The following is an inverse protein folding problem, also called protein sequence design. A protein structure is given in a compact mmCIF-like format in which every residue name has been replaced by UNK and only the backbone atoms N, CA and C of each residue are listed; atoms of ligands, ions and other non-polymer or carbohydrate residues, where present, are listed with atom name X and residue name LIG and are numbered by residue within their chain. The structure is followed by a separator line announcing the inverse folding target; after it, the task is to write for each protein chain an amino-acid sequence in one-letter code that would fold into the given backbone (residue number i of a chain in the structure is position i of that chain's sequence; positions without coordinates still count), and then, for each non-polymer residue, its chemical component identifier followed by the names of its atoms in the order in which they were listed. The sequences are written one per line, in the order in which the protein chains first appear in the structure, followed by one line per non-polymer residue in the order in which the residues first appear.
data_IF_887810047990
#
_entry.id   IF_887810047990
#
_cell.length_a   1.000
_cell.length_b   1.000
_cell.length_c   1.000
_cell.angle_alpha   90.00
_cell.angle_beta   90.00
_cell.angle_gamma   90.00
#
_symmetry.space_group_name_H-M   'P 1'
#
loop_
_entity.id
_entity.type
_entity.pdbx_description
1 polymer ?
#
# COMPACT_ATOMS: atom_id res chain seq x y z
N UNK A 1 -12.96 27.39 65.02
CA UNK A 1 -11.52 26.93 64.18
C UNK A 1 -11.94 25.30 63.60
N UNK A 2 -12.81 25.56 62.29
CA UNK A 2 -13.49 24.86 61.27
C UNK A 2 -13.86 25.09 60.09
N UNK A 3 -13.67 26.66 59.52
CA UNK A 3 -14.06 26.86 58.43
C UNK A 3 -12.68 26.50 57.50
N UNK A 4 -11.19 26.66 57.57
CA UNK A 4 -9.90 26.08 56.97
C UNK A 4 -10.00 24.78 56.55
N UNK A 5 -10.81 23.95 56.94
CA UNK A 5 -10.74 22.44 56.80
C UNK A 5 -11.74 22.12 55.65
N UNK A 6 -12.87 22.66 56.18
CA UNK A 6 -13.98 22.89 55.02
C UNK A 6 -13.67 23.58 53.99
N UNK A 7 -12.66 24.49 53.66
CA UNK A 7 -12.72 25.33 52.87
C UNK A 7 -11.49 24.57 51.90
N UNK A 8 -10.74 23.96 52.60
CA UNK A 8 -9.54 23.26 52.12
C UNK A 8 -10.32 21.80 51.18
N UNK A 9 -11.06 21.13 52.12
CA UNK A 9 -12.20 19.89 51.50
C UNK A 9 -12.81 20.45 50.56
N UNK A 10 -13.67 21.35 50.01
CA UNK A 10 -14.17 22.06 48.94
C UNK A 10 -13.44 22.29 48.04
N UNK A 11 -12.33 23.00 48.51
CA UNK A 11 -11.32 23.54 46.92
C UNK A 11 -10.63 22.34 46.48
N UNK A 12 -10.21 21.20 47.16
CA UNK A 12 -9.90 19.71 46.53
C UNK A 12 -11.05 19.12 46.12
N UNK A 13 -11.97 19.09 46.28
CA UNK A 13 -13.44 18.38 45.84
C UNK A 13 -13.75 19.35 44.60
N UNK A 14 -13.13 20.48 44.15
CA UNK A 14 -13.89 21.09 43.34
C UNK A 14 -12.20 21.32 42.01
N UNK A 15 -11.52 20.88 42.80
CA UNK A 15 -9.97 20.94 41.70
C UNK A 15 -10.12 19.20 41.22
N UNK A 16 -10.98 18.04 41.69
CA UNK A 16 -10.82 16.69 41.54
C UNK A 16 -12.20 16.68 40.97
N UNK A 17 -13.41 17.34 41.35
CA UNK A 17 -14.50 17.52 39.96
C UNK A 17 -14.18 18.27 38.80
N UNK A 18 -12.97 19.14 38.98
CA UNK A 18 -13.04 19.69 37.13
C UNK A 18 -11.81 18.65 36.56
N UNK A 19 -11.49 17.47 36.84
CA UNK A 19 -11.43 16.61 35.84
C UNK A 19 -12.88 16.30 34.95
N UNK A 20 -12.89 17.36 34.58
CA UNK A 20 -13.98 17.37 33.38
C UNK A 20 -12.90 16.63 31.95
N UNK A 21 -13.66 15.73 31.85
CA UNK A 21 -13.13 14.62 30.60
C UNK A 21 -13.40 15.63 29.40
N UNK A 22 -12.95 16.32 28.59
CA UNK A 22 -12.76 17.14 27.59
C UNK A 22 -12.33 16.04 26.57
N UNK A 23 -13.61 15.79 25.73
CA UNK A 23 -13.24 15.26 24.80
C UNK A 23 -12.61 15.92 23.57
N UNK A 24 -11.95 15.23 22.71
CA UNK A 24 -11.30 15.95 21.55
C UNK A 24 -12.82 16.67 20.80
N UNK A 25 -12.71 17.45 20.03
CA UNK A 25 -13.81 18.19 19.22
C UNK A 25 -13.38 17.67 17.80
N UNK A 26 -14.38 18.20 16.79
CA UNK A 26 -13.76 17.79 15.21
C UNK A 26 -12.84 18.51 14.78
N UNK A 27 -13.03 20.32 15.66
CA UNK A 27 -12.61 21.17 15.01
C UNK A 27 -10.89 20.97 15.83
N UNK A 28 -10.80 20.44 17.02
CA UNK A 28 -9.01 19.68 16.89
C UNK A 28 -8.35 18.81 16.54
N UNK A 29 -9.23 17.93 16.00
CA UNK A 29 -9.14 16.75 14.79
C UNK A 29 -8.15 17.65 13.96
N UNK A 30 -9.61 18.66 13.08
CA UNK A 30 -9.41 19.40 12.04
C UNK A 30 -7.81 19.99 11.89
N UNK A 31 -8.23 20.37 12.95
CA UNK A 31 -6.23 21.12 13.52
C UNK A 31 -5.30 20.71 13.41
N UNK A 32 -5.32 19.32 14.27
CA UNK A 32 -3.77 18.38 14.14
C UNK A 32 -3.84 17.96 12.58
N UNK A 33 -4.45 17.75 11.77
CA UNK A 33 -4.67 17.60 10.65
C UNK A 33 -3.85 18.24 9.80
N UNK A 34 -4.17 19.95 9.65
CA UNK A 34 -3.70 20.87 9.07
C UNK A 34 -1.96 20.57 9.32
N UNK A 35 -2.27 20.60 10.58
CA UNK A 35 -0.51 21.09 11.13
C UNK A 35 0.28 19.43 10.74
N UNK A 36 -0.20 17.95 10.30
CA UNK A 36 0.44 17.20 9.89
C UNK A 36 0.70 17.46 8.32
N UNK A 37 -0.54 18.10 7.51
CA UNK A 37 -0.24 18.19 6.57
C UNK A 37 0.61 19.25 5.67
N UNK A 38 0.58 20.35 6.86
CA UNK A 38 1.54 21.27 6.44
C UNK A 38 3.05 21.36 6.43
N UNK A 39 3.30 20.17 7.60
CA UNK A 39 4.46 19.99 7.63
C UNK A 39 5.79 19.89 7.19
N UNK A 40 6.26 21.50 7.17
CA UNK A 40 7.49 21.88 6.29
C UNK A 40 8.55 21.12 6.90
N UNK A 41 9.21 20.48 7.68
CA UNK A 41 10.01 19.94 8.08
C UNK A 41 10.56 18.64 8.49
N UNK A 42 9.53 18.17 7.57
CA UNK A 42 9.62 16.28 7.61
C UNK A 42 9.33 15.66 9.16
N UNK A 43 8.82 17.16 10.40
CA UNK A 43 8.77 16.61 11.86
C UNK A 43 7.79 15.33 11.92
N UNK A 44 8.76 14.72 12.93
CA UNK A 44 7.61 13.61 13.46
C UNK A 44 6.24 13.98 14.24
N UNK A 45 5.04 13.80 14.15
CA UNK A 45 4.03 13.45 14.60
C UNK A 45 4.23 13.71 16.31
N UNK A 46 5.20 13.23 16.76
CA UNK A 46 5.40 13.99 18.46
C UNK A 46 5.69 15.39 18.44
N UNK A 47 6.56 15.95 17.20
CA UNK A 47 7.24 17.47 17.64
C UNK A 47 6.13 18.19 17.10
N UNK A 48 5.01 17.73 16.30
CA UNK A 48 4.19 18.60 16.03
C UNK A 48 2.72 18.94 16.90
N UNK A 49 2.63 17.22 17.90
CA UNK A 49 1.77 17.52 19.13
C UNK A 49 2.49 18.49 20.06
N UNK A 50 3.69 18.63 20.38
CA UNK A 50 4.59 19.17 21.00
C UNK A 50 4.28 20.96 20.90
N UNK A 51 4.28 21.33 19.40
CA UNK A 51 4.28 22.41 19.31
C UNK A 51 2.82 22.93 19.20
N UNK A 52 1.80 22.23 18.99
CA UNK A 52 0.17 22.34 19.11
C UNK A 52 0.62 22.46 20.45
N UNK A 53 0.64 21.65 21.40
CA UNK A 53 0.59 22.29 22.69
C UNK A 53 1.07 23.43 23.39
N UNK A 54 1.98 23.86 22.61
CA UNK A 54 2.56 25.33 23.11
C UNK A 54 2.05 26.20 22.66
N UNK A 55 0.82 26.17 21.19
CA UNK A 55 0.34 27.10 20.72
C UNK A 55 -0.69 27.94 21.87
N UNK A 56 -0.33 29.10 21.59
CA UNK A 56 -1.26 30.26 22.61
C UNK A 56 -2.95 29.59 22.69
N UNK A 57 -3.95 29.16 24.11
CA UNK A 57 -4.99 28.61 23.55
C UNK A 57 -5.17 27.56 24.06
N UNK A 58 -3.70 26.55 23.96
CA UNK A 58 -3.82 25.25 23.79
C UNK A 58 -3.82 24.80 25.36
N UNK A 59 -5.21 24.07 25.39
CA UNK A 59 -5.37 23.62 26.66
C UNK A 59 -4.97 22.16 27.11
N UNK A 60 -4.32 21.50 25.72
CA UNK A 60 -4.30 20.28 25.66
C UNK A 60 -2.59 19.71 25.83
N UNK A 61 -2.31 18.90 26.73
CA UNK A 61 -0.64 18.78 26.42
C UNK A 61 0.15 18.00 25.58
N UNK A 62 0.83 18.12 25.08
CA UNK A 62 1.38 17.21 23.91
C UNK A 62 1.16 15.65 23.85
N UNK A 63 1.38 15.17 25.31
CA UNK A 63 0.90 14.22 25.24
C UNK A 63 -0.68 13.54 24.84
N UNK A 64 -1.53 14.32 25.65
CA UNK A 64 -3.11 13.95 24.95
C UNK A 64 -3.35 13.89 23.12
N UNK A 65 -2.24 15.30 22.79
CA UNK A 65 -2.79 15.27 21.09
C UNK A 65 -2.23 14.02 20.60
N UNK A 66 -0.68 13.21 20.91
CA UNK A 66 -0.13 12.32 20.19
C UNK A 66 -0.89 11.18 20.81
N UNK A 67 -1.57 10.60 21.76
CA UNK A 67 -2.10 9.61 22.19
C UNK A 67 -3.96 9.96 21.22
N UNK A 68 -4.34 11.00 21.02
CA UNK A 68 -5.39 11.27 20.18
C UNK A 68 -4.60 10.80 18.57
N UNK A 69 -3.87 11.48 18.26
CA UNK A 69 -3.39 10.81 17.36
C UNK A 69 -2.75 9.58 16.86
N UNK A 70 -2.27 8.94 17.81
CA UNK A 70 -1.42 7.44 17.79
C UNK A 70 -3.07 6.49 17.83
N UNK A 71 -4.06 6.49 18.37
CA UNK A 71 -5.11 5.70 19.07
C UNK A 71 -6.51 6.27 18.15
N UNK A 72 -6.73 7.20 17.25
CA UNK A 72 -8.24 7.49 17.18
C UNK A 72 -7.53 7.82 15.32
N UNK A 73 -6.56 8.72 15.37
CA UNK A 73 -6.78 9.39 13.95
C UNK A 73 -6.00 8.61 12.97
N UNK A 74 -4.47 8.76 13.56
CA UNK A 74 -3.68 7.34 12.46
C UNK A 74 -4.68 6.24 12.05
N UNK A 75 -5.50 5.10 12.85
CA UNK A 75 -5.80 4.35 12.42
C UNK A 75 -6.88 4.26 11.30
N UNK A 76 -7.92 5.79 11.52
CA UNK A 76 -8.96 5.79 10.77
C UNK A 76 -8.65 6.90 9.92
N UNK A 77 -7.20 6.85 9.44
CA UNK A 77 -6.92 8.17 8.27
C UNK A 77 -7.75 7.64 7.11
N UNK A 78 -8.22 6.51 6.51
CA UNK A 78 -9.00 6.12 5.79
C UNK A 78 -10.36 6.87 5.63
N UNK A 79 -10.72 7.38 6.78
CA UNK A 79 -12.12 7.73 7.14
C UNK A 79 -11.95 9.25 6.92
N UNK A 80 -11.08 9.86 7.11
CA UNK A 80 -10.82 11.00 7.25
C UNK A 80 -11.25 11.97 5.74
N UNK A 81 -12.02 13.48 6.22
CA UNK A 81 -12.36 13.63 4.96
C UNK A 81 -11.55 14.47 4.51
N UNK A 82 -9.88 13.60 3.91
CA UNK A 82 -9.04 14.56 2.67
C UNK A 82 -9.25 13.98 1.46
N UNK A 83 -8.47 14.60 0.53
CA UNK A 83 -8.41 13.83 -0.71
C UNK A 83 -7.31 12.87 -0.54
N UNK A 84 -7.20 12.37 -1.78
CA UNK A 84 -6.79 10.46 -1.39
C UNK A 84 -5.32 10.84 -1.78
N UNK A 85 -5.13 11.30 -2.58
CA UNK A 85 -3.51 11.70 -2.62
C UNK A 85 -2.76 12.49 -1.10
N UNK A 86 -3.50 13.21 -0.41
CA UNK A 86 -3.04 13.62 0.90
C UNK A 86 -3.27 12.76 1.98
N UNK A 87 -4.26 11.61 1.81
CA UNK A 87 -4.05 10.30 2.74
C UNK A 87 -2.72 9.74 2.04
N UNK A 88 -2.15 9.72 1.21
CA UNK A 88 -1.26 8.49 0.75
C UNK A 88 0.23 9.46 1.22
N UNK A 89 0.26 10.40 1.05
CA UNK A 89 0.77 11.49 1.61
C UNK A 89 1.37 10.96 2.76
N UNK A 90 0.53 11.35 3.76
CA UNK A 90 0.16 10.93 5.53
C UNK A 90 0.23 9.46 5.51
N UNK A 91 0.27 8.54 4.95
CA UNK A 91 0.22 7.15 5.18
C UNK A 91 1.78 6.94 5.03
N UNK A 92 2.40 7.49 3.80
CA UNK A 92 3.95 7.33 3.67
C UNK A 92 4.70 8.04 4.65
N UNK A 93 4.53 9.27 4.38
CA UNK A 93 5.50 10.49 5.84
C UNK A 93 5.51 9.76 6.57
N UNK A 94 4.69 9.65 7.31
CA UNK A 94 4.50 9.15 8.88
C UNK A 94 4.68 7.28 8.95
N UNK A 95 4.50 6.51 8.13
CA UNK A 95 4.69 4.86 8.38
C UNK A 95 3.90 4.21 9.00
N UNK A 96 2.45 4.96 8.73
CA UNK A 96 0.60 4.56 8.74
C UNK A 96 0.64 3.13 8.16
N UNK A 97 0.36 2.31 9.22
CA UNK A 97 -0.33 0.73 8.79
C UNK A 97 -1.58 1.14 7.89
N UNK A 98 -1.58 0.98 6.46
CA UNK A 98 -2.83 0.99 5.43
C UNK A 98 -3.86 0.40 5.75
N UNK A 99 -5.42 0.43 5.96
CA UNK A 99 -6.19 -0.32 6.20
C UNK A 99 -6.68 -1.46 4.99
N UNK A 100 -6.32 -2.45 5.34
CA UNK A 100 -6.42 -3.45 4.01
C UNK A 100 -7.44 -3.01 3.15
N UNK A 101 -9.01 -2.94 3.42
CA UNK A 101 -9.86 -2.36 2.22
C UNK A 101 -9.82 -1.00 1.47
N UNK A 102 -9.17 -0.07 2.13
CA UNK A 102 -8.61 0.79 1.52
C UNK A 102 -7.57 0.76 0.87
N UNK A 103 -6.89 -0.05 0.86
CA UNK A 103 -5.21 -0.52 0.59
C UNK A 103 -6.08 -1.06 -1.45
N UNK A 104 -6.63 -2.05 -1.12
CA UNK A 104 -7.47 -2.73 -1.85
C UNK A 104 -7.97 -1.21 -2.79
N UNK A 105 -8.73 -0.45 -2.44
CA UNK A 105 -9.06 0.82 -3.17
C UNK A 105 -8.06 1.55 -4.04
N UNK A 106 -7.04 1.96 -3.19
CA UNK A 106 -5.67 2.31 -3.23
C UNK A 106 -5.04 2.00 -4.65
N UNK A 107 -5.14 0.76 -4.83
CA UNK A 107 -4.59 -0.26 -6.01
C UNK A 107 -5.33 0.06 -7.40
N UNK A 108 -6.51 0.56 -7.39
CA UNK A 108 -7.10 0.62 -8.44
C UNK A 108 -7.20 1.81 -8.92
N UNK A 109 -6.21 3.10 -8.23
CA UNK A 109 -5.92 4.08 -8.37
C UNK A 109 -4.80 4.78 -8.61
N UNK A 110 -3.22 3.69 -8.29
CA UNK A 110 -2.32 4.25 -7.72
C UNK A 110 -1.33 2.82 -7.87
N UNK A 111 0.05 2.65 -8.57
CA UNK A 111 0.55 1.62 -7.44
C UNK A 111 1.16 1.91 -6.74
N UNK A 112 0.95 1.27 -5.46
CA UNK A 112 1.23 1.19 -4.01
C UNK A 112 2.28 -0.24 -3.92
N UNK A 113 3.13 -0.27 -3.08
CA UNK A 113 3.90 -0.95 -2.63
C UNK A 113 3.62 -1.06 -0.48
N UNK A 114 3.98 -2.21 -0.34
CA UNK A 114 4.21 -2.27 1.43
C UNK A 114 4.62 -2.91 1.77
N UNK A 115 5.38 -2.77 3.29
CA UNK A 115 6.15 -3.46 4.04
C UNK A 115 5.32 -4.76 4.68
N UNK A 116 5.96 -5.37 5.68
CA UNK A 116 5.66 -6.24 6.03
C UNK A 116 4.69 -5.73 7.10
N UNK A 117 4.62 -4.85 7.24
CA UNK A 117 3.96 -4.20 8.59
C UNK A 117 2.66 -3.32 7.85
N UNK A 118 2.70 -3.67 6.66
CA UNK A 118 1.23 -2.59 6.37
C UNK A 118 1.49 -1.29 5.98
N UNK A 119 2.71 -0.64 6.02
CA UNK A 119 3.00 0.27 5.63
C UNK A 119 3.34 1.00 4.00
N UNK A 120 3.34 1.85 3.21
CA UNK A 120 3.48 2.38 2.56
C UNK A 120 4.91 2.37 2.16
N UNK A 121 5.59 1.69 1.44
CA UNK A 121 6.96 2.36 0.84
C UNK A 121 7.31 2.87 -0.48
N UNK A 122 6.47 3.13 -1.28
CA UNK A 122 6.53 3.58 -2.53
C UNK A 122 5.03 3.47 -2.79
N UNK A 123 4.31 5.34 -3.60
CA UNK A 123 3.33 5.20 -4.09
C UNK A 123 3.92 5.73 -5.49
N UNK A 124 2.85 5.53 -6.45
CA UNK A 124 2.54 6.50 -8.08
C UNK A 124 1.48 6.37 -7.81
N UNK A 125 1.02 7.36 -8.44
CA UNK A 125 -0.68 7.82 -8.97
C UNK A 125 -0.51 7.39 -10.65
N UNK A 126 -1.71 6.25 -11.13
CA UNK A 126 -1.62 6.04 -12.39
C UNK A 126 -2.30 7.35 -12.71
N UNK A 127 -1.78 7.95 -13.91
CA UNK A 127 -1.79 9.26 -13.78
C UNK A 127 -2.75 9.15 -15.71
N UNK A 128 -3.75 10.10 -15.77
CA UNK A 128 -4.44 9.24 -17.16
C UNK A 128 -3.47 9.08 -18.51
N UNK A 129 -2.23 9.54 -18.64
CA UNK A 129 -1.69 9.78 -19.43
C UNK A 129 -0.92 8.63 -19.84
N UNK A 130 -0.78 7.91 -18.49
CA UNK A 130 -0.29 6.04 -18.64
C UNK A 130 -1.05 5.19 -19.09
N UNK A 131 -1.86 5.15 -20.30
CA UNK A 131 -2.65 3.56 -20.53
C UNK A 131 -1.95 3.18 -21.25
N UNK A 132 -0.42 3.26 -21.56
CA UNK A 132 -0.23 2.96 -22.81
C UNK A 132 1.99 2.74 -22.89
N UNK A 133 2.48 3.03 -21.64
CA UNK A 133 3.41 3.23 -21.66
C UNK A 133 4.79 2.61 -20.25
N UNK A 134 3.97 2.00 -19.19
CA UNK A 134 4.63 1.45 -18.19
C UNK A 134 4.80 -0.16 -17.98
N UNK A 135 4.89 -0.70 -18.84
CA UNK A 135 5.30 -1.83 -19.14
C UNK A 135 6.68 -2.63 -19.26
N UNK A 136 7.57 -1.28 -19.75
CA UNK A 136 9.20 -1.22 -19.67
C UNK A 136 10.23 -0.79 -18.97
N UNK A 137 9.84 -0.11 -17.85
CA UNK A 137 10.72 0.73 -17.50
C UNK A 137 10.69 -0.17 -15.92
N UNK A 138 10.67 -0.91 -15.52
CA UNK A 138 9.88 -1.28 -14.22
C UNK A 138 10.83 -2.58 -14.46
N UNK A 139 11.85 -3.14 -15.55
CA UNK A 139 12.83 -4.34 -15.31
C UNK A 139 14.42 -3.59 -14.66
N UNK A 140 14.33 -1.95 -14.25
CA UNK A 140 15.84 -1.79 -14.20
C UNK A 140 16.66 -1.21 -12.84
N UNK A 141 15.72 -1.75 -11.44
CA UNK A 141 15.75 -1.78 -10.50
C UNK A 141 16.13 -3.12 -9.31
N UNK A 142 16.34 -4.02 -10.06
CA UNK A 142 17.27 -5.05 -9.08
C UNK A 142 18.79 -5.35 -9.27
N UNK A 143 19.61 -4.15 -8.95
CA UNK A 143 20.73 -4.61 -8.78
C UNK A 143 21.47 -5.51 -7.81
N UNK A 144 21.32 -6.38 -7.51
CA UNK A 144 21.98 -7.27 -6.82
C UNK A 144 23.68 -6.97 -6.36
N UNK A 145 24.28 -6.74 -5.01
CA UNK A 145 25.86 -6.54 -5.06
C UNK A 145 26.58 -7.97 -5.61
N UNK A 146 27.33 -7.58 -6.37
CA UNK A 146 28.42 -8.26 -6.71
C UNK A 146 29.74 -8.55 -6.12
N UNK A 147 29.99 -9.72 -5.20
CA UNK A 147 31.30 -10.03 -5.53
C UNK A 147 32.00 -11.32 -4.68
N UNK A 148 32.02 -12.33 -6.12
CA UNK A 148 33.49 -12.79 -6.28
C UNK A 148 33.88 -14.18 -5.11
N UNK A 149 34.03 -15.81 -5.24
CA UNK A 149 35.55 -15.67 -5.98
C UNK A 149 35.98 -17.51 -6.50
N UNK A 150 36.57 -17.68 -7.57
CA UNK A 150 37.38 -18.69 -7.64
C UNK A 150 36.82 -19.90 -8.88
N UNK A 151 36.63 -19.85 -9.78
CA UNK A 151 37.72 -20.51 -11.10
C UNK A 151 37.54 -22.15 -11.01
N UNK A 152 37.92 -22.64 -12.42
CA UNK A 152 38.42 -22.28 -13.70
C UNK A 152 37.41 -23.22 -15.21
N UNK A 153 37.24 -22.81 -15.85
CA UNK A 153 37.59 -23.03 -17.38
C UNK A 153 37.63 -24.24 -17.68
N UNK A 154 36.64 -24.39 -19.15
CA UNK A 154 37.23 -25.12 -20.38
C UNK A 154 35.81 -25.89 -20.15
N UNK A 155 35.19 -26.49 -21.51
CA UNK A 155 35.45 -26.06 -22.75
C UNK A 155 33.94 -25.95 -23.98
N UNK A 156 33.86 -25.29 -24.80
CA UNK A 156 32.96 -25.53 -26.11
C UNK A 156 31.48 -24.98 -25.75
N UNK A 157 31.60 -23.68 -26.85
CA UNK A 157 30.35 -23.43 -27.77
C UNK A 157 28.92 -24.11 -27.81
N UNK A 158 28.59 -23.39 -27.60
CA UNK A 158 27.14 -24.11 -27.86
C UNK A 158 26.37 -22.37 -27.30
N UNK A 159 25.73 -21.50 -28.89
CA UNK A 159 25.00 -20.28 -28.34
C UNK A 159 23.80 -20.40 -27.20
N UNK A 160 23.55 -19.40 -26.57
CA UNK A 160 22.74 -19.72 -25.24
C UNK A 160 21.58 -19.45 -25.91
N UNK A 161 20.46 -20.43 -26.04
CA UNK A 161 19.55 -21.14 -26.25
C UNK A 161 18.60 -20.11 -25.31
N UNK A 162 17.75 -19.53 -25.79
CA UNK A 162 16.24 -18.85 -25.54
C UNK A 162 15.23 -19.46 -24.81
N UNK A 163 15.79 -20.08 -23.72
CA UNK A 163 14.92 -21.23 -22.92
C UNK A 163 13.90 -19.98 -22.51
N UNK A 164 12.66 -19.98 -22.82
CA UNK A 164 11.82 -19.69 -22.78
C UNK A 164 10.82 -20.63 -21.99
N UNK A 165 10.66 -20.40 -20.53
CA UNK A 165 9.52 -21.42 -20.29
C UNK A 165 8.48 -22.22 -20.92
N UNK A 166 8.21 -23.59 -21.28
CA UNK A 166 7.07 -24.24 -22.66
C UNK A 166 5.67 -23.61 -21.48
N UNK A 167 4.35 -23.61 -22.43
CA UNK A 167 3.62 -23.06 -21.90
C UNK A 167 2.78 -24.11 -20.89
N UNK A 168 3.46 -25.60 -20.90
CA UNK A 168 3.32 -26.16 -20.10
C UNK A 168 3.69 -25.79 -18.54
N UNK A 169 5.05 -25.68 -18.06
CA UNK A 169 5.53 -24.96 -17.10
C UNK A 169 5.02 -23.62 -16.30
N UNK A 170 4.57 -22.96 -17.15
CA UNK A 170 3.96 -21.78 -17.20
C UNK A 170 2.36 -22.28 -16.52
N UNK A 171 2.05 -22.45 -16.95
CA UNK A 171 0.23 -23.36 -15.97
C UNK A 171 0.58 -24.34 -14.99
N UNK A 172 1.93 -24.88 -14.69
CA UNK A 172 2.18 -25.63 -13.50
C UNK A 172 2.37 -24.42 -12.35
N UNK A 173 2.69 -23.31 -12.63
CA UNK A 173 3.29 -22.55 -12.14
C UNK A 173 1.87 -21.80 -11.61
N UNK A 174 1.03 -21.20 -12.66
CA UNK A 174 -0.11 -20.75 -12.60
C UNK A 174 -1.10 -21.59 -11.77
N UNK A 175 -1.60 -23.09 -12.15
CA UNK A 175 -2.09 -23.77 -10.91
C UNK A 175 -1.72 -24.03 -9.19
N UNK A 176 -0.12 -23.95 -9.65
CA UNK A 176 0.20 -23.67 -7.82
C UNK A 176 0.01 -22.25 -7.04
N UNK A 177 -0.14 -21.48 -8.13
CA UNK A 177 -0.60 -19.86 -7.23
C UNK A 177 -1.74 -20.17 -6.79
N UNK A 178 -2.76 -20.49 -8.18
CA UNK A 178 -4.07 -20.75 -7.44
C UNK A 178 -4.30 -21.14 -6.56
N UNK A 179 -3.45 -22.49 -6.24
CA UNK A 179 -4.08 -23.40 -4.78
C UNK A 179 -3.63 -22.60 -3.59
N UNK A 180 -2.58 -21.32 -3.68
CA UNK A 180 -2.41 -20.86 -2.38
C UNK A 180 -3.70 -20.03 -1.95
N UNK A 181 -4.46 -19.52 -3.08
CA UNK A 181 -5.72 -18.68 -2.54
C UNK A 181 -6.84 -19.58 -1.88
N UNK A 182 -6.75 -20.53 -1.57
CA UNK A 182 -7.50 -22.03 -0.86
C UNK A 182 -9.02 -21.45 -0.89
N UNK A 183 -9.71 -20.98 -1.91
CA UNK A 183 -11.20 -20.69 -2.23
C UNK A 183 -11.76 -21.13 -3.18
N UNK A 184 -13.03 -21.55 -2.55
CA UNK A 184 -14.18 -22.56 -3.22
C UNK A 184 -13.86 -21.81 -4.89
N UNK A 185 -14.34 -20.64 -4.64
CA UNK A 185 -14.10 -20.21 -6.23
C UNK A 185 -13.05 -20.25 -7.08
N UNK A 186 -11.93 -20.65 -6.81
CA UNK A 186 -10.56 -21.09 -7.63
C UNK A 186 -10.81 -22.25 -8.13
N UNK A 187 -12.04 -23.34 -7.85
CA UNK A 187 -11.80 -24.45 -8.11
C UNK A 187 -11.81 -24.57 -9.82
N UNK A 188 -12.82 -23.87 -10.19
CA UNK A 188 -13.15 -24.16 -11.51
C UNK A 188 -12.57 -23.34 -11.99
N UNK A 189 -11.55 -22.50 -12.10
CA UNK A 189 -9.79 -22.39 -12.50
C UNK A 189 -8.90 -23.43 -12.44
N UNK A 190 -8.90 -24.03 -11.60
CA UNK A 190 -7.87 -25.29 -10.90
C UNK A 190 -7.98 -26.19 -12.20
N UNK A 191 -9.22 -26.51 -12.40
CA UNK A 191 -10.34 -27.76 -13.04
C UNK A 191 -9.56 -27.22 -14.93
N UNK A 192 -9.75 -25.60 -14.92
CA UNK A 192 -9.58 -25.15 -16.37
C UNK A 192 -7.94 -25.60 -16.94
N UNK A 193 -7.40 -25.08 -16.06
CA UNK A 193 -5.96 -25.31 -15.85
C UNK A 193 -5.54 -26.54 -16.17
N UNK A 194 -6.14 -27.82 -15.35
CA UNK A 194 -5.66 -29.12 -15.48
C UNK A 194 -6.28 -29.67 -16.45
N UNK A 195 -6.88 -28.86 -16.92
CA UNK A 195 -7.98 -29.65 -18.70
C UNK A 195 -7.06 -29.19 -19.20
N UNK A 196 -6.74 -28.17 -19.40
CA UNK A 196 -5.14 -27.58 -20.25
C UNK A 196 -4.03 -27.79 -20.53
N UNK A 197 -3.21 -28.27 -18.83
CA UNK A 197 -2.51 -28.70 -18.97
C UNK A 197 -2.12 -30.94 -19.81
N UNK A 198 -3.73 -31.01 -19.31
CA UNK A 198 -3.59 -32.42 -19.85
C UNK A 198 -4.02 -32.12 -21.20
N UNK A 199 -4.14 -31.60 -22.49
CA UNK A 199 -4.77 -31.08 -23.96
C UNK A 199 -3.32 -31.07 -24.34
N UNK A 200 -2.14 -30.34 -23.71
CA UNK A 200 -0.91 -29.61 -24.39
C UNK A 200 0.05 -31.27 -24.48
N UNK A 201 -0.69 -32.30 -23.68
CA UNK A 201 0.43 -33.82 -23.75
C UNK A 201 1.80 -33.45 -23.48
N UNK A 202 2.61 -33.88 -23.92
CA UNK A 202 4.24 -34.12 -23.80
C UNK A 202 4.68 -33.28 -25.19
N UNK A 203 3.94 -32.92 -25.93
CA UNK A 203 4.42 -32.31 -27.22
C UNK A 203 4.96 -30.56 -27.28
N UNK A 204 5.83 -30.42 -26.57
CA UNK A 204 6.85 -29.29 -26.54
C UNK A 204 6.61 -28.06 -27.65
N UNK A 205 6.03 -28.41 -28.96
CA UNK A 205 5.61 -27.09 -30.20
C UNK A 205 4.68 -27.17 -30.84
N UNK A 206 3.78 -26.21 -29.36
CA UNK A 206 2.16 -25.58 -30.39
C UNK A 206 2.52 -24.25 -30.48
N UNK A 207 3.69 -23.62 -31.12
CA UNK A 207 4.10 -22.75 -31.44
C UNK A 207 2.25 -21.55 -31.80
N UNK A 208 2.01 -20.36 -31.08
CA UNK A 208 1.13 -19.89 -31.25
C UNK A 208 1.21 -19.00 -32.62
N UNK A 209 0.46 -19.27 -33.70
CA UNK A 209 0.66 -18.07 -34.71
C UNK A 209 0.15 -16.74 -34.29
N UNK A 210 0.74 -16.03 -33.70
CA UNK A 210 0.66 -14.62 -33.41
C UNK A 210 0.84 -14.18 -34.42
N UNK A 211 1.33 -14.43 -35.91
CA UNK A 211 0.99 -14.03 -36.83
C UNK A 211 -0.28 -13.81 -37.44
N UNK A 212 -1.17 -14.99 -36.86
CA UNK A 212 -2.86 -15.33 -37.38
C UNK A 212 -3.60 -14.31 -36.26
N UNK A 213 -2.92 -14.75 -35.07
CA UNK A 213 -4.13 -13.61 -33.94
C UNK A 213 -3.91 -12.03 -34.37
N UNK A 214 -2.92 -11.93 -34.66
CA UNK A 214 -2.37 -10.38 -35.43
C UNK A 214 -3.30 -10.18 -36.19
N UNK A 215 -3.35 -10.88 -37.15
CA UNK A 215 -4.36 -10.77 -38.47
C UNK A 215 -5.75 -10.61 -38.26
N UNK A 216 -6.38 -11.95 -37.24
CA UNK A 216 -8.02 -12.14 -36.71
C UNK A 216 -8.18 -10.57 -35.95
N UNK A 217 -7.24 -9.69 -35.45
CA UNK A 217 -7.71 -8.68 -34.36
C UNK A 217 -7.09 -7.79 -35.65
N UNK A 218 -6.57 -7.10 -36.51
CA UNK A 218 -6.40 -6.23 -37.50
C UNK A 218 -7.64 -6.26 -38.16
N UNK A 219 -8.57 -7.52 -38.60
CA UNK A 219 -9.69 -7.87 -39.69
C UNK A 219 -10.92 -7.32 -38.87
N UNK A 220 -11.08 -7.58 -37.60
CA UNK A 220 -11.90 -6.89 -36.30
C UNK A 220 -12.07 -5.44 -36.05
N UNK A 221 -10.36 -4.80 -36.29
CA UNK A 221 -11.06 -3.50 -36.16
C UNK A 221 -11.42 -2.67 -37.20
N UNK A 222 -10.90 -3.26 -38.33
CA UNK A 222 -11.20 -2.79 -39.84
C UNK A 222 -12.84 -2.82 -39.84
N UNK A 223 -13.68 -3.97 -39.14
CA UNK A 223 -14.93 -3.84 -39.09
C UNK A 223 -15.44 -2.97 -38.53
N UNK A 224 -15.15 -2.45 -37.41
CA UNK A 224 -15.38 -1.48 -36.04
C UNK A 224 -15.37 -0.11 -36.85
N UNK A 225 -14.86 0.38 -37.56
CA UNK A 225 -14.54 1.69 -38.58
C UNK A 225 -15.27 1.94 -39.51
N UNK A 226 -16.24 1.20 -40.41
CA UNK A 226 -16.99 1.20 -41.21
C UNK A 226 -18.75 1.42 -40.31
#
# INVERSE_FOLDING_TARGET
MTDEAETFEIHYKSLKAEKVWRCFTPDEDVRLWSRLIENPLNQTPYKICERLANEPGSVRSWKSWYKRYKNILAPKLHLAKLPIDTKLRLYFQYGIPVETAFLQELKTRAFVSVDEKGRITRYQMISKRRREEDSEEFRVKLEEPELSENIPTHVNDIAPESTEPSMKEYLVVLKTLTKRFNSAETEDIIMRIDTAIQKLGDNEQIKLPLEKLLTDIEETLDILEC
#
